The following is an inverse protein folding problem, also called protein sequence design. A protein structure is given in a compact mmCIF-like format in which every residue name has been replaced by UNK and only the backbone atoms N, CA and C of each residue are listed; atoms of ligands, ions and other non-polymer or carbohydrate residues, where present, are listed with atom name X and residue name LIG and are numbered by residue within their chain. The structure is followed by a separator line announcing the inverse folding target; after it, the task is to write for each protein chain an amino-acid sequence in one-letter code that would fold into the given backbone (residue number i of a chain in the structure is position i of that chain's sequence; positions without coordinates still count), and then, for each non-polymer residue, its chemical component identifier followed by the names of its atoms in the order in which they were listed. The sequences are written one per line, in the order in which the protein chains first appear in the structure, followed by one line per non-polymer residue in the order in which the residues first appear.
data_IF_666270763169
#
_entry.id   IF_666270763169
#
_cell.length_a   1.000
_cell.length_b   1.000
_cell.length_c   1.000
_cell.angle_alpha   90.00
_cell.angle_beta   90.00
_cell.angle_gamma   90.00
#
_symmetry.space_group_name_H-M   'P 1'
#
loop_
_entity.id
_entity.type
_entity.pdbx_description
1 polymer ?
#
# COMPACT_ATOMS: atom_id res chain seq x y z
N UNK A 1 -8.36 -5.31 24.77
CA UNK A 1 -8.71 -3.87 25.06
C UNK A 1 -7.75 -2.85 24.39
N UNK A 2 -7.08 -2.20 23.28
CA UNK A 2 -6.69 -1.29 23.04
C UNK A 2 -7.23 -0.74 21.59
N UNK A 3 -7.63 0.56 21.38
CA UNK A 3 -8.15 1.41 20.50
C UNK A 3 -7.15 2.69 20.85
N UNK A 4 -5.94 3.01 21.07
CA UNK A 4 -5.19 4.25 20.86
C UNK A 4 -5.06 4.69 19.59
N UNK A 5 -6.49 4.54 18.73
CA UNK A 5 -6.66 5.69 17.52
C UNK A 5 -6.14 7.03 18.29
N UNK A 6 -5.34 7.65 17.85
CA UNK A 6 -4.69 8.77 18.00
C UNK A 6 -6.40 9.58 17.01
N UNK A 7 -6.79 10.77 17.96
CA UNK A 7 -8.12 11.07 17.37
C UNK A 7 -7.83 11.64 16.03
N UNK A 8 -8.17 11.14 14.94
CA UNK A 8 -8.11 11.61 13.94
C UNK A 8 -6.81 12.23 13.21
N UNK A 9 -5.73 11.69 13.76
CA UNK A 9 -4.20 11.76 13.01
C UNK A 9 -3.55 10.61 13.33
N UNK A 10 -2.91 11.11 11.75
CA UNK A 10 -2.02 9.87 11.37
C UNK A 10 -0.79 10.50 10.74
N UNK A 11 0.49 9.59 10.62
CA UNK A 11 1.53 9.95 10.69
C UNK A 11 1.86 9.76 8.93
N UNK A 12 2.42 10.36 8.17
CA UNK A 12 2.08 10.02 6.66
C UNK A 12 3.86 9.33 6.80
N UNK A 13 3.97 8.61 5.52
CA UNK A 13 5.50 8.19 4.84
C UNK A 13 5.17 8.10 3.66
N UNK A 14 6.19 8.31 2.78
CA UNK A 14 6.16 8.07 1.41
C UNK A 14 6.68 6.66 1.10
N UNK A 15 5.34 6.19 0.27
CA UNK A 15 5.37 4.50 -0.02
C UNK A 15 6.72 4.04 -1.08
N UNK A 16 6.74 5.30 -2.25
CA UNK A 16 7.68 5.34 -3.53
C UNK A 16 9.13 5.61 -2.49
N UNK A 17 9.43 6.33 -1.88
CA UNK A 17 11.03 6.69 -1.28
C UNK A 17 11.06 5.61 -0.73
N UNK A 18 10.05 5.13 0.56
CA UNK A 18 10.65 3.71 1.00
C UNK A 18 10.63 2.40 -0.13
N UNK A 19 10.09 2.47 -1.06
CA UNK A 19 10.34 0.92 -1.93
C UNK A 19 11.31 1.17 -2.63
N UNK A 20 11.86 2.26 -2.31
CA UNK A 20 13.44 2.43 -3.68
C UNK A 20 14.39 2.57 -2.82
N UNK A 21 14.06 3.47 -1.63
CA UNK A 21 15.39 3.29 -0.96
C UNK A 21 15.53 2.07 0.00
N UNK A 22 14.60 1.24 0.23
CA UNK A 22 14.48 -0.32 0.47
C UNK A 22 15.25 -1.07 0.19
N UNK A 23 15.08 -0.83 -1.65
CA UNK A 23 15.90 -1.89 -2.44
C UNK A 23 16.93 -1.73 -2.73
N UNK A 24 17.35 0.01 -2.71
CA UNK A 24 18.82 0.23 -2.15
C UNK A 24 19.66 -0.23 -1.38
N UNK A 25 19.25 -0.18 -0.69
CA UNK A 25 19.92 0.28 0.93
C UNK A 25 20.28 -1.69 1.49
N UNK A 26 18.86 -2.44 1.07
CA UNK A 26 18.92 -3.79 1.23
C UNK A 26 20.00 -4.29 0.24
N UNK A 27 20.42 -4.42 -1.19
CA UNK A 27 20.93 -4.63 -2.14
C UNK A 27 22.50 -4.57 -1.51
N UNK A 28 22.63 -2.85 -1.14
CA UNK A 28 23.89 -2.51 -0.81
C UNK A 28 24.43 -3.18 0.53
N UNK A 29 23.88 -3.64 1.52
CA UNK A 29 23.68 -3.86 2.34
C UNK A 29 24.79 -5.87 2.15
N UNK A 30 23.41 -6.44 1.21
CA UNK A 30 23.46 -7.84 1.18
C UNK A 30 24.48 -8.14 0.40
N UNK A 31 25.57 -7.05 -0.68
CA UNK A 31 26.32 -7.46 -1.53
C UNK A 31 27.48 -6.88 -1.36
N UNK A 32 28.04 -6.84 0.30
CA UNK A 32 29.13 -6.85 0.29
C UNK A 32 30.02 -8.13 0.35
N UNK A 33 31.36 -8.16 0.32
CA UNK A 33 31.93 -9.17 0.40
C UNK A 33 32.23 -9.17 1.43
N UNK A 34 31.97 -8.94 2.40
CA UNK A 34 32.31 -9.40 4.04
C UNK A 34 30.77 -10.56 4.42
N UNK A 35 29.38 -10.22 3.93
CA UNK A 35 28.76 -10.37 4.27
C UNK A 35 28.58 -12.17 3.50
N UNK A 36 29.15 -12.19 2.04
CA UNK A 36 29.34 -13.39 1.20
C UNK A 36 30.19 -13.97 1.55
N UNK A 37 31.35 -13.58 2.32
CA UNK A 37 32.45 -14.60 2.86
C UNK A 37 32.07 -14.56 4.70
N UNK A 38 31.37 -13.84 5.46
CA UNK A 38 30.95 -14.59 6.55
C UNK A 38 29.62 -15.72 6.18
N UNK A 39 29.22 -15.63 5.35
CA UNK A 39 27.59 -16.69 5.11
C UNK A 39 28.46 -18.17 4.44
N UNK A 40 29.75 -17.84 3.31
CA UNK A 40 30.34 -19.29 3.04
C UNK A 40 31.39 -19.95 3.86
N UNK A 41 31.87 -18.83 4.73
CA UNK A 41 32.88 -19.15 6.09
C UNK A 41 31.72 -20.11 6.79
N UNK A 42 30.26 -19.24 7.46
CA UNK A 42 29.52 -20.51 8.12
C UNK A 42 28.48 -22.05 7.40
N UNK A 43 29.08 -22.01 6.10
CA UNK A 43 28.09 -23.00 5.27
C UNK A 43 29.68 -24.16 5.11
N UNK A 44 30.62 -23.55 4.91
CA UNK A 44 31.75 -24.51 5.11
C UNK A 44 32.62 -25.17 6.53
N UNK A 45 32.07 -24.45 7.62
CA UNK A 45 31.87 -24.70 9.50
C UNK A 45 31.13 -25.49 9.47
N UNK A 46 30.47 -25.95 8.90
CA UNK A 46 28.87 -27.23 9.37
C UNK A 46 30.11 -28.51 9.15
N UNK A 47 29.39 -28.79 10.10
CA UNK A 47 30.16 -30.97 10.24
C UNK A 47 29.81 -31.27 8.38
N UNK A 48 31.22 -31.93 8.28
CA UNK A 48 30.66 -32.54 6.96
C UNK A 48 30.04 -33.95 7.12
N UNK A 49 28.50 -34.03 6.09
CA UNK A 49 28.10 -35.51 5.79
C UNK A 49 29.43 -36.80 5.17
N UNK A 50 29.60 -36.30 4.42
CA UNK A 50 30.59 -37.12 3.45
C UNK A 50 32.06 -36.45 3.58
N UNK A 51 33.02 -37.58 3.76
CA UNK A 51 34.48 -36.85 4.37
C UNK A 51 35.23 -38.09 3.49
N UNK A 52 36.04 -37.40 2.82
CA UNK A 52 37.55 -38.15 2.04
C UNK A 52 38.72 -38.56 3.13
N UNK A 53 39.05 -39.76 3.44
CA UNK A 53 39.93 -40.21 4.12
C UNK A 53 41.00 -40.36 3.05
N UNK A 54 42.25 -38.93 3.95
CA UNK A 54 43.34 -39.34 3.33
C UNK A 54 44.40 -38.97 4.29
N UNK A 55 45.72 -39.22 4.21
CA UNK A 55 46.89 -39.25 5.28
C UNK A 55 46.10 -39.00 6.82
N UNK A 56 45.98 -40.51 7.14
CA UNK A 56 45.34 -40.45 8.11
C UNK A 56 44.04 -39.24 9.13
N UNK A 57 43.65 -38.39 7.82
CA UNK A 57 42.34 -37.38 8.28
C UNK A 57 41.42 -37.34 7.54
N UNK A 58 40.55 -37.10 7.98
CA UNK A 58 39.00 -37.01 7.08
C UNK A 58 38.68 -35.46 6.50
N UNK A 59 38.99 -35.04 5.22
CA UNK A 59 39.13 -34.26 4.72
C UNK A 59 37.05 -34.29 4.34
N UNK A 60 36.75 -32.99 4.17
CA UNK A 60 34.98 -32.64 3.55
C UNK A 60 34.72 -32.37 2.24
N UNK A 61 34.15 -33.64 1.84
CA UNK A 61 33.83 -33.62 0.31
C UNK A 61 32.63 -32.81 -0.15
N UNK A 62 32.09 -32.04 0.45
CA UNK A 62 31.21 -31.18 -0.27
C UNK A 62 29.79 -31.23 -0.04
N UNK A 63 29.88 -32.32 1.02
CA UNK A 63 28.73 -32.70 1.63
C UNK A 63 28.71 -32.21 3.09
N UNK A 64 26.94 -31.81 3.42
CA UNK A 64 27.23 -31.05 4.83
C UNK A 64 26.27 -31.57 5.26
N UNK A 65 26.02 -31.81 7.41
CA UNK A 65 24.79 -32.17 7.29
C UNK A 65 23.89 -31.24 7.87
N UNK A 66 22.81 -31.20 7.49
CA UNK A 66 21.13 -30.29 6.71
C UNK A 66 21.23 -29.63 8.25
N UNK A 67 21.58 -29.77 9.56
CA UNK A 67 21.37 -29.43 10.73
C UNK A 67 22.56 -28.22 10.83
N UNK A 68 23.89 -28.08 10.45
CA UNK A 68 24.68 -27.49 10.17
C UNK A 68 24.27 -26.33 9.06
N UNK A 69 23.72 -26.42 8.34
CA UNK A 69 23.60 -25.78 7.03
C UNK A 69 22.12 -25.04 6.77
N UNK A 70 21.81 -23.82 7.75
CA UNK A 70 20.53 -23.64 7.66
C UNK A 70 20.67 -22.68 6.33
N UNK A 71 19.59 -22.06 5.54
CA UNK A 71 19.08 -21.23 4.40
C UNK A 71 20.22 -19.87 4.72
N UNK A 72 20.61 -19.54 3.50
CA UNK A 72 21.59 -18.00 3.91
C UNK A 72 20.75 -17.01 4.05
N UNK A 73 19.15 -16.80 3.81
CA UNK A 73 18.75 -16.09 4.79
C UNK A 73 18.73 -15.59 5.79
N UNK A 74 18.67 -17.12 7.05
CA UNK A 74 19.17 -16.71 8.25
C UNK A 74 20.09 -15.81 8.77
N UNK A 75 21.47 -15.97 7.89
CA UNK A 75 22.59 -15.08 8.36
C UNK A 75 22.25 -13.66 7.61
N UNK A 76 21.60 -13.64 6.49
CA UNK A 76 21.80 -12.16 5.95
C UNK A 76 20.36 -11.53 6.88
N UNK A 77 19.29 -12.47 7.66
CA UNK A 77 17.95 -11.41 8.52
C UNK A 77 18.31 -9.78 8.92
N UNK A 78 19.78 -9.71 9.52
CA UNK A 78 20.48 -8.25 9.95
C UNK A 78 20.14 -7.85 8.92
N UNK A 79 21.51 -7.93 7.84
CA UNK A 79 21.69 -7.49 6.76
C UNK A 79 20.10 -6.61 6.20
N UNK A 80 18.83 -7.42 5.90
CA UNK A 80 17.71 -7.25 5.80
C UNK A 80 17.03 -6.12 6.31
N UNK A 81 16.74 -6.20 7.74
CA UNK A 81 16.31 -5.50 8.55
C UNK A 81 16.22 -4.38 8.34
N UNK A 82 17.92 -4.19 9.31
CA UNK A 82 18.20 -2.97 9.58
C UNK A 82 18.03 -1.58 8.55
N UNK A 83 18.31 -1.95 7.09
CA UNK A 83 18.03 -1.21 5.96
C UNK A 83 16.69 -0.93 6.18
N UNK A 84 15.77 -2.05 6.11
CA UNK A 84 14.56 -1.82 5.56
C UNK A 84 14.02 -1.24 6.95
N UNK A 85 14.21 -1.34 8.29
CA UNK A 85 13.85 -0.11 8.94
C UNK A 85 14.19 1.28 8.96
N UNK A 86 15.67 1.40 8.54
CA UNK A 86 16.16 2.57 8.02
C UNK A 86 15.63 3.24 7.26
N UNK A 87 15.00 2.21 5.86
CA UNK A 87 14.69 3.12 5.07
C UNK A 87 13.26 3.59 5.22
N UNK A 88 12.74 3.08 5.92
CA UNK A 88 11.17 3.19 6.48
C UNK A 88 11.05 4.33 7.75
N UNK A 89 12.12 4.34 8.34
CA UNK A 89 12.27 5.72 9.27
C UNK A 89 12.85 6.92 8.19
N UNK A 90 13.82 6.56 7.27
CA UNK A 90 13.88 7.65 6.35
C UNK A 90 13.10 8.76 5.24
N UNK A 91 11.82 7.49 4.88
CA UNK A 91 10.88 7.60 4.34
C UNK A 91 9.66 8.65 4.85
N UNK A 92 9.63 8.00 6.83
CA UNK A 92 8.83 9.10 7.07
C UNK A 92 9.76 10.71 7.08
N UNK A 93 10.94 10.73 8.25
CA UNK A 93 11.86 12.26 8.05
C UNK A 93 11.07 12.91 7.01
N UNK A 94 11.69 12.02 5.60
CA UNK A 94 11.54 12.74 4.49
C UNK A 94 9.95 13.73 4.70
N UNK A 95 9.05 12.79 4.59
CA UNK A 95 7.92 13.15 4.33
C UNK A 95 7.54 14.08 5.52
N UNK A 96 7.72 14.67 6.95
CA UNK A 96 7.86 15.06 7.59
C UNK A 96 8.40 16.88 7.41
N UNK A 97 9.74 16.70 7.08
CA UNK A 97 10.50 17.89 6.34
C UNK A 97 9.56 18.51 5.29
N UNK A 98 9.33 17.79 4.56
CA UNK A 98 8.96 18.41 2.93
C UNK A 98 7.52 18.97 3.26
N UNK A 99 6.68 18.36 4.67
CA UNK A 99 5.31 19.14 5.03
C UNK A 99 5.48 20.45 5.76
N UNK A 100 6.87 20.28 6.65
CA UNK A 100 7.30 21.49 7.18
C UNK A 100 7.85 23.12 6.38
N UNK A 101 8.27 22.31 5.32
CA UNK A 101 8.99 23.41 4.36
C UNK A 101 7.71 23.60 3.57
N UNK A 102 6.68 23.02 3.40
CA UNK A 102 5.23 23.30 2.21
C UNK A 102 4.49 24.62 2.91
N UNK A 103 4.43 24.16 4.28
CA UNK A 103 3.31 24.46 5.10
C UNK A 103 4.05 25.96 6.44
N UNK A 104 5.13 26.47 5.77
CA UNK A 104 5.90 27.34 6.64
C UNK A 104 5.31 29.26 7.01
N UNK A 105 4.14 29.01 5.79
CA UNK A 105 2.98 30.29 6.05
C UNK A 105 1.89 30.32 6.58
N UNK A 106 1.44 29.00 7.29
CA UNK A 106 0.18 28.80 8.28
C UNK A 106 0.23 28.44 9.55
N UNK A 107 0.15 29.61 10.59
CA UNK A 107 0.27 28.43 12.11
C UNK A 107 0.53 27.56 12.11
N UNK A 108 1.79 27.34 13.14
CA UNK A 108 2.30 26.88 14.46
C UNK A 108 1.53 25.51 14.93
N UNK A 109 2.35 24.45 14.98
CA UNK A 109 2.25 23.41 15.55
C UNK A 109 1.12 21.95 15.11
N UNK A 110 0.55 22.16 13.70
CA UNK A 110 0.17 20.68 13.85
C UNK A 110 0.24 20.29 11.81
N UNK A 111 1.99 20.25 12.06
CA UNK A 111 2.17 20.00 10.83
C UNK A 111 3.05 18.39 10.64
N UNK A 112 3.20 17.47 12.06
CA UNK A 112 3.92 16.62 12.18
C UNK A 112 2.67 15.25 11.38
N UNK A 113 1.76 15.58 11.44
CA UNK A 113 0.30 14.51 11.45
C UNK A 113 -0.55 15.06 10.63
N UNK A 114 -1.24 13.67 9.71
CA UNK A 114 -2.04 14.78 8.63
C UNK A 114 -3.28 14.53 9.54
N UNK A 115 -4.15 15.44 9.52
CA UNK A 115 -5.13 15.44 9.65
C UNK A 115 -6.48 14.87 9.31
N UNK A 116 -7.02 13.88 9.78
CA UNK A 116 -8.48 12.92 9.35
C UNK A 116 -9.78 13.59 9.47
N UNK A 117 -9.83 14.37 10.11
CA UNK A 117 -11.19 14.92 10.44
C UNK A 117 -12.02 14.78 9.09
N UNK A 118 -11.89 15.46 8.33
CA UNK A 118 -12.22 15.25 7.15
C UNK A 118 -12.90 13.88 5.98
N UNK A 119 -11.74 13.37 6.34
CA UNK A 119 -12.32 11.46 5.99
C UNK A 119 -13.38 11.23 7.16
N UNK A 120 -13.72 11.88 7.83
CA UNK A 120 -14.94 11.02 8.85
C UNK A 120 -16.22 11.92 8.48
N UNK A 121 -16.13 12.78 8.11
CA UNK A 121 -17.49 13.60 6.98
C UNK A 121 -17.60 13.25 6.16
N UNK A 122 -16.82 12.72 4.62
CA UNK A 122 -16.62 11.61 3.89
C UNK A 122 -17.26 10.49 3.88
N UNK A 123 -18.60 10.19 3.27
CA UNK A 123 -19.83 9.53 2.96
C UNK A 123 -18.74 8.10 2.43
N UNK A 124 -17.94 8.47 1.69
CA UNK A 124 -16.86 7.31 1.10
C UNK A 124 -15.58 6.83 1.86
N UNK A 125 -14.99 7.64 2.53
CA UNK A 125 -13.94 7.34 2.86
C UNK A 125 -14.45 7.10 4.75
N UNK A 126 -15.31 6.87 5.20
CA UNK A 126 -16.20 6.73 6.16
C UNK A 126 -16.28 5.20 6.54
N UNK A 127 -16.38 4.45 4.94
CA UNK A 127 -16.84 3.18 4.75
C UNK A 127 -15.58 2.38 4.06
N UNK A 128 -14.73 3.27 3.74
CA UNK A 128 -13.58 2.50 3.45
C UNK A 128 -12.24 2.27 4.25
N UNK A 129 -12.59 1.94 5.66
CA UNK A 129 -11.51 1.71 6.54
C UNK A 129 -10.39 2.57 6.53
N UNK A 130 -10.74 3.76 7.35
CA UNK A 130 -9.82 4.82 7.64
C UNK A 130 -8.50 4.43 8.54
N UNK A 131 -7.33 4.74 7.60
CA UNK A 131 -5.97 4.08 8.51
C UNK A 131 -5.87 4.59 10.12
N UNK A 132 -5.75 4.42 10.78
CA UNK A 132 -5.54 4.94 12.75
C UNK A 132 -3.88 5.03 12.79
N UNK A 133 -3.46 4.87 12.12
CA UNK A 133 -1.73 5.65 12.43
C UNK A 133 -1.34 5.62 11.76
N UNK A 134 -0.83 4.83 10.59
CA UNK A 134 0.39 5.60 9.44
C UNK A 134 -0.28 5.09 8.32
N UNK A 135 0.19 6.16 7.54
CA UNK A 135 -1.09 6.03 6.12
C UNK A 135 0.24 6.79 4.94
N UNK A 136 0.14 6.22 3.86
CA UNK A 136 1.17 6.77 2.50
C UNK A 136 0.06 7.55 1.73
N UNK A 137 -1.07 7.33 1.80
CA UNK A 137 -2.27 8.09 1.35
C UNK A 137 -2.37 9.45 1.17
N UNK A 138 -2.76 10.05 0.58
CA UNK A 138 -3.09 11.13 0.29
C UNK A 138 -4.42 11.77 0.98
N UNK A 139 -4.29 11.68 2.06
CA UNK A 139 -5.35 11.84 3.15
C UNK A 139 -5.51 13.15 3.32
N UNK A 140 -4.94 14.45 3.24
CA UNK A 140 -4.36 15.64 3.63
C UNK A 140 -6.04 16.45 3.09
N UNK A 141 -6.51 17.25 3.89
CA UNK A 141 -7.70 18.55 3.20
C UNK A 141 -7.24 19.33 2.23
N UNK A 142 -6.21 19.54 1.70
CA UNK A 142 -4.84 19.92 0.41
C UNK A 142 -5.60 19.60 -0.88
N UNK A 143 -5.57 17.97 -0.52
CA UNK A 143 -5.80 17.32 -1.54
C UNK A 143 -7.43 17.22 -1.97
N UNK A 144 -8.01 17.10 -1.34
CA UNK A 144 -9.58 17.54 -1.52
C UNK A 144 -9.86 18.68 -2.15
N UNK A 145 -11.35 18.93 -2.71
CA UNK A 145 -11.57 20.16 -3.21
C UNK A 145 -12.84 20.54 -2.20
N UNK A 146 -12.73 21.80 -1.65
CA UNK A 146 -13.44 22.35 -1.10
C UNK A 146 -14.71 23.05 -1.70
N UNK A 147 -15.86 23.02 -1.55
CA UNK A 147 -16.95 23.16 -2.70
C UNK A 147 -17.77 24.00 -1.72
N UNK A 148 -18.05 24.77 -1.27
CA UNK A 148 -18.77 25.35 -0.28
C UNK A 148 -18.26 25.20 1.31
N UNK A 149 -19.44 24.36 1.97
CA UNK A 149 -18.88 24.07 2.93
C UNK A 149 -18.32 22.67 3.34
N UNK A 150 -18.82 21.47 1.72
CA UNK A 150 -18.13 20.36 2.05
C UNK A 150 -17.08 20.14 1.03
N UNK A 151 -16.03 18.92 1.51
CA UNK A 151 -15.25 18.66 0.99
C UNK A 151 -15.07 17.46 0.18
N UNK A 152 -14.97 17.54 -1.18
CA UNK A 152 -15.48 16.14 -2.22
C UNK A 152 -13.73 15.37 -2.21
N UNK A 153 -13.54 14.52 -2.12
CA UNK A 153 -12.78 13.61 -2.84
C UNK A 153 -12.49 13.41 -4.49
N UNK A 154 -11.64 13.70 -5.01
CA UNK A 154 -11.21 13.82 -6.43
C UNK A 154 -10.94 12.18 -6.70
N UNK A 155 -11.35 12.22 -8.15
CA UNK A 155 -11.94 10.53 -8.33
C UNK A 155 -10.56 10.32 -8.64
N UNK A 156 -8.85 10.92 -8.55
CA UNK A 156 -7.86 10.89 -8.61
C UNK A 156 -7.42 10.09 -7.89
N UNK A 157 -8.01 10.50 -6.66
CA UNK A 157 -7.45 10.12 -5.38
C UNK A 157 -8.54 8.88 -4.97
N UNK A 158 -9.36 8.40 -5.08
CA UNK A 158 -10.54 7.54 -5.27
C UNK A 158 -9.59 6.23 -6.24
N UNK A 159 -9.22 6.39 -6.95
CA UNK A 159 -8.05 5.55 -7.56
C UNK A 159 -6.95 5.22 -6.56
N UNK A 160 -6.16 6.54 -6.29
CA UNK A 160 -5.34 6.19 -4.96
C UNK A 160 -5.05 5.50 -3.88
N UNK A 161 -6.57 5.24 -3.78
CA UNK A 161 -6.93 4.50 -2.11
C UNK A 161 -7.35 3.52 -3.36
N UNK A 162 -7.04 2.95 -4.22
CA UNK A 162 -7.83 1.64 -4.35
C UNK A 162 -8.91 0.77 -4.89
N UNK A 163 -9.51 1.87 -5.19
CA UNK A 163 -10.78 1.62 -5.67
C UNK A 163 -10.81 2.32 -7.37
N UNK A 164 -12.08 2.19 -7.87
CA UNK A 164 -12.61 2.43 -9.49
C UNK A 164 -13.80 2.37 -9.90
N UNK A 165 -14.58 2.72 -10.29
CA UNK A 165 -15.77 3.29 -10.53
C UNK A 165 -16.13 2.91 -12.29
N UNK A 166 -16.93 2.06 -12.40
CA UNK A 166 -17.89 0.94 -13.05
C UNK A 166 -18.89 1.99 -13.69
N UNK A 167 -19.53 1.93 -14.98
CA UNK A 167 -20.41 2.59 -15.27
C UNK A 167 -21.25 1.91 -16.19
N UNK A 168 -22.81 1.43 -16.52
CA UNK A 168 -23.45 0.61 -17.40
C UNK A 168 -23.01 1.57 -18.35
N UNK A 169 -22.88 0.50 -20.03
CA UNK A 169 -22.65 0.83 -20.91
C UNK A 169 -23.59 1.24 -21.87
N UNK A 170 -25.00 1.22 -21.84
CA UNK A 170 -26.09 1.51 -21.94
C UNK A 170 -26.44 2.48 -21.61
N UNK A 171 -25.97 3.29 -20.68
CA UNK A 171 -26.16 4.95 -19.97
C UNK A 171 -25.32 5.71 -20.82
N UNK A 172 -23.93 5.63 -20.84
CA UNK A 172 -22.91 6.35 -21.63
C UNK A 172 -23.31 6.43 -23.27
N UNK A 173 -24.27 5.14 -23.96
CA UNK A 173 -24.51 5.06 -24.96
C UNK A 173 -25.38 6.18 -25.69
N UNK A 174 -26.58 6.21 -24.80
CA UNK A 174 -27.51 6.92 -24.42
C UNK A 174 -27.40 8.54 -24.38
N UNK A 175 -26.37 9.18 -24.43
CA UNK A 175 -26.50 10.74 -24.80
C UNK A 175 -26.66 11.88 -23.52
N UNK A 176 -26.37 11.42 -22.46
CA UNK A 176 -26.52 12.27 -21.50
C UNK A 176 -25.12 12.06 -20.75
N UNK A 177 -23.78 13.41 -21.34
CA UNK A 177 -22.70 13.34 -21.44
C UNK A 177 -22.02 13.58 -19.70
N UNK A 178 -22.77 13.65 -18.47
CA UNK A 178 -23.02 13.21 -17.19
C UNK A 178 -23.41 12.02 -16.72
N UNK A 179 -22.10 11.41 -15.95
CA UNK A 179 -22.56 10.12 -15.51
C UNK A 179 -23.20 10.52 -14.00
N UNK A 180 -24.99 10.19 -14.24
CA UNK A 180 -25.54 10.51 -13.23
C UNK A 180 -25.38 8.91 -12.27
N UNK A 181 -24.74 7.83 -12.58
CA UNK A 181 -24.36 7.06 -11.32
C UNK A 181 -23.54 5.94 -11.63
N UNK A 182 -22.52 6.02 -10.82
CA UNK A 182 -21.45 4.81 -11.33
C UNK A 182 -21.61 3.70 -9.67
N UNK A 183 -21.29 2.52 -10.14
CA UNK A 183 -20.50 1.73 -9.16
C UNK A 183 -19.17 1.45 -8.66
N UNK A 184 -19.07 1.69 -7.69
CA UNK A 184 -17.51 1.11 -6.88
C UNK A 184 -17.06 -0.11 -7.33
N UNK A 185 -16.01 -0.49 -7.37
CA UNK A 185 -15.39 -1.60 -7.26
C UNK A 185 -13.90 -1.21 -6.54
N UNK A 186 -13.25 -2.52 -6.06
CA UNK A 186 -12.05 -2.35 -6.15
C UNK A 186 -11.25 -2.61 -7.14
N UNK A 187 -9.97 -1.55 -7.13
CA UNK A 187 -8.92 -1.67 -8.33
C UNK A 187 -8.95 -2.62 -8.82
N UNK A 188 -8.40 -3.72 -7.86
CA UNK A 188 -8.08 -5.35 -8.43
C UNK A 188 -9.44 -5.97 -9.18
N UNK A 189 -10.65 -5.65 -8.54
CA UNK A 189 -11.39 -6.57 -9.58
C UNK A 189 -11.71 -5.35 -10.39
N UNK A 190 -11.46 -4.71 -11.05
CA UNK A 190 -12.10 -3.81 -12.63
C UNK A 190 -11.81 -4.90 -13.66
N UNK A 191 -10.54 -5.89 -13.77
CA UNK A 191 -10.89 -5.87 -15.16
C UNK A 191 -11.64 -6.93 -15.11
N UNK A 192 -12.08 -7.82 -13.89
CA UNK A 192 -13.34 -8.76 -13.91
C UNK A 192 -14.26 -8.24 -14.07
N UNK A 193 -14.21 -6.96 -13.55
CA UNK A 193 -16.37 -6.35 -13.92
C UNK A 193 -15.98 -5.96 -15.26
N UNK A 194 -15.21 -5.88 -15.61
CA UNK A 194 -15.22 -5.40 -17.49
C UNK A 194 -15.33 -6.69 -18.24
N UNK A 195 -15.28 -8.05 -18.11
CA UNK A 195 -15.25 -9.44 -18.20
C UNK A 195 -16.30 -10.27 -18.01
N UNK A 196 -16.26 -10.26 -16.37
CA UNK A 196 -17.23 -11.18 -15.72
C UNK A 196 -18.04 -10.40 -14.63
N UNK A 197 -18.60 -9.17 -14.99
CA UNK A 197 -19.56 -8.51 -14.32
C UNK A 197 -20.40 -9.96 -12.82
N UNK A 198 -20.82 -10.29 -13.14
CA UNK A 198 -21.38 -11.18 -11.84
C UNK A 198 -20.49 -12.29 -11.24
N UNK A 199 -19.18 -11.95 -11.09
CA UNK A 199 -18.14 -12.13 -10.37
C UNK A 199 -17.79 -11.13 -9.02
N UNK A 200 -18.09 -9.91 -9.36
CA UNK A 200 -17.40 -8.51 -8.92
C UNK A 200 -18.43 -8.78 -8.17
N UNK A 201 -18.14 -8.14 -6.40
CA UNK A 201 -19.10 -7.49 -5.01
C UNK A 201 -18.55 -6.01 -6.02
N UNK A 202 -20.01 -5.09 -5.48
CA UNK A 202 -19.94 -4.07 -5.58
C UNK A 202 -19.50 -3.90 -4.04
N UNK A 203 -18.84 -2.34 -4.21
CA UNK A 203 -18.62 -1.53 -2.53
C UNK A 203 -19.93 -0.91 -2.16
N UNK A 204 -20.73 -0.20 -3.24
CA UNK A 204 -21.81 0.73 -3.13
C UNK A 204 -21.80 1.81 -4.61
N UNK A 205 -22.53 2.08 -4.61
CA UNK A 205 -23.07 3.07 -5.63
C UNK A 205 -22.99 4.77 -5.10
N UNK A 206 -22.65 5.64 -6.02
CA UNK A 206 -22.29 6.73 -6.28
C UNK A 206 -23.37 7.68 -7.23
N UNK A 207 -23.74 8.19 -6.60
CA UNK A 207 -25.19 9.31 -7.35
C UNK A 207 -25.27 10.24 -6.95
N UNK A 208 -24.53 11.44 -8.02
CA UNK A 208 -25.28 12.71 -7.33
C UNK A 208 -24.13 12.99 -6.03
N UNK A 209 -23.03 12.91 -6.22
CA UNK A 209 -21.61 13.16 -5.52
C UNK A 209 -21.77 12.27 -4.16
N UNK A 210 -22.84 11.60 -3.84
CA UNK A 210 -22.70 10.69 -2.55
C UNK A 210 -22.45 9.22 -2.77
N UNK A 211 -22.37 8.62 -1.47
CA UNK A 211 -21.41 7.33 -1.47
C UNK A 211 -22.65 6.92 -0.76
N UNK A 212 -23.50 5.22 -1.73
CA UNK A 212 -23.91 4.55 -0.94
C UNK A 212 -23.82 3.32 -1.20
N UNK A 213 -23.24 2.83 0.50
CA UNK A 213 -23.14 1.03 0.90
C UNK A 213 -24.11 0.44 0.07
N UNK A 214 -23.54 -0.75 -0.57
CA UNK A 214 -24.30 -1.47 -1.24
C UNK A 214 -24.00 -2.89 0.29
N UNK A 215 -25.45 -3.53 -0.21
CA UNK A 215 -25.94 -4.30 1.25
C UNK A 215 -24.88 -5.63 0.59
N UNK A 216 -24.51 -6.34 1.67
CA UNK A 216 -23.35 -7.31 1.97
C UNK A 216 -23.62 -8.11 0.80
N UNK A 217 -22.70 -8.89 -0.05
CA UNK A 217 -23.11 -9.35 -1.31
C UNK A 217 -23.82 -9.03 -2.05
N UNK A 218 -23.75 -7.75 -2.64
CA UNK A 218 -24.16 -7.32 -3.82
C UNK A 218 -23.10 -7.20 -5.04
N UNK A 219 -23.70 -7.82 -6.11
CA UNK A 219 -22.80 -8.65 -7.46
C UNK A 219 -23.20 -7.80 -8.46
N UNK A 220 -22.36 -6.90 -9.34
CA UNK A 220 -22.45 -6.26 -10.72
C UNK A 220 -23.57 -7.24 -11.29
N UNK A 221 -24.46 -6.46 -11.75
CA UNK A 221 -25.66 -7.06 -13.01
C UNK A 221 -24.85 -8.26 -14.12
N UNK A 222 -24.69 -9.43 -13.58
CA UNK A 222 -24.39 -10.04 -14.83
C UNK A 222 -24.64 -10.08 -16.23
N UNK A 223 -25.77 -9.43 -16.55
CA UNK A 223 -25.95 -9.21 -17.80
C UNK A 223 -26.05 -8.02 -18.60
N UNK A 224 -25.40 -6.83 -17.46
CA UNK A 224 -25.39 -5.52 -18.25
C UNK A 224 -23.17 -5.89 -18.64
N UNK A 225 -23.26 -4.92 -19.65
CA UNK A 225 -21.82 -4.60 -19.87
C UNK A 225 -21.21 -3.20 -19.46
N UNK A 226 -20.55 -3.24 -18.61
CA UNK A 226 -19.94 -2.10 -17.66
C UNK A 226 -18.26 -1.61 -18.63
N UNK A 227 -18.09 -0.15 -18.60
CA UNK A 227 -16.91 0.60 -18.90
C UNK A 227 -16.57 1.44 -17.58
N UNK A 228 -15.12 1.10 -17.81
CA UNK A 228 -14.67 1.91 -16.88
C UNK A 228 -14.92 3.88 -17.01
N UNK A 229 -15.29 4.53 -15.88
CA UNK A 229 -14.73 5.86 -16.13
C UNK A 229 -14.70 6.34 -14.92
N UNK A 230 -13.25 7.89 -15.67
CA UNK A 230 -12.82 8.17 -14.69
C UNK A 230 -13.38 8.65 -12.83
N UNK A 231 -14.54 8.33 -13.14
CA UNK A 231 -15.39 8.57 -11.84
C UNK A 231 -16.17 9.85 -11.51
N UNK A 232 -16.44 10.24 -9.90
CA UNK A 232 -17.15 11.29 -10.05
C UNK A 232 -16.69 11.87 -8.61
N UNK A 233 -16.73 13.17 -8.12
CA UNK A 233 -15.91 14.20 -6.57
C UNK A 233 -17.20 13.01 -5.72
N UNK A 234 -16.93 12.90 -4.75
CA UNK A 234 -17.41 12.65 -3.68
C UNK A 234 -17.49 13.51 -2.36
N UNK A 235 -18.46 13.33 -1.76
CA UNK A 235 -18.76 13.98 -0.44
C UNK A 235 -18.22 12.86 0.75
#
# INVERSE_FOLDING_TARGET
MIPCRWHNRCVGYSAPLFLFTSIATVTAACCKNSAFETAANKFYAADPYLGLWINNATWPSGSYVATGTPVVLTYLVGEIIYPVVGSFAASILVMTVYRALQHHSYETNQYLLIDTTWCRNNSFLRQANMPNFITSLPLEPSVAIRLGHDMYMRPSTLATVGFATVVDRDTVRNGIGRVESCHVVTIYALVAALVAPGWVETMGDMEQHQFTPSATLCTLPAKKKYLHTRGMCVV
#
